data_IF_265800859691
#
_entry.id   IF_265800859691
#
_cell.length_a   1.000
_cell.length_b   1.000
_cell.length_c   1.000
_cell.angle_alpha   90.00
_cell.angle_beta   90.00
_cell.angle_gamma   90.00
#
_symmetry.space_group_name_H-M   'P 1'
#
loop_
_entity.id
_entity.type
_entity.pdbx_description
1 polymer ?
#
# COMPACT_ATOMS: atom_id res chain seq x y z
N UNK A 1 -23.74 -6.58 15.41
CA UNK A 1 -22.59 -6.10 15.83
C UNK A 1 -21.95 -6.23 14.42
N UNK A 2 -20.93 -5.54 13.83
CA UNK A 2 -20.67 -5.52 12.90
C UNK A 2 -19.09 -6.63 12.43
N UNK A 3 -18.94 -7.22 12.28
CA UNK A 3 -17.43 -7.40 12.37
C UNK A 3 -16.43 -6.78 11.74
N UNK A 4 -15.11 -6.93 11.69
CA UNK A 4 -13.90 -6.31 10.77
C UNK A 4 -12.95 -6.74 10.71
N UNK A 5 -13.11 -6.58 8.60
CA UNK A 5 -12.02 -7.35 8.27
C UNK A 5 -10.70 -6.07 7.66
N UNK A 6 -9.73 -6.03 8.34
CA UNK A 6 -8.54 -5.36 8.11
C UNK A 6 -7.46 -5.80 6.71
N UNK A 7 -7.35 -5.21 6.13
CA UNK A 7 -6.40 -5.74 5.08
C UNK A 7 -5.03 -4.55 5.09
N UNK A 8 -4.00 -5.01 5.71
CA UNK A 8 -2.84 -4.21 5.48
C UNK A 8 -2.33 -4.18 4.61
N UNK A 9 -1.68 -2.76 3.35
CA UNK A 9 -1.20 -2.94 2.39
C UNK A 9 -1.89 -2.58 0.81
N UNK A 10 -1.89 -1.63 0.50
CA UNK A 10 -2.59 -1.03 -0.75
C UNK A 10 -1.83 -1.78 -2.24
N UNK A 11 -0.97 -2.60 -2.07
CA UNK A 11 -0.35 -3.34 -3.43
C UNK A 11 -1.00 -3.91 -4.05
N UNK A 12 -0.67 -5.17 -4.83
CA UNK A 12 -1.66 -5.93 -6.13
C UNK A 12 -2.74 -7.04 -4.67
N UNK A 13 -1.94 -7.63 -4.06
CA UNK A 13 -2.51 -8.28 -3.27
C UNK A 13 -3.40 -7.97 -2.43
N UNK A 14 -3.21 -6.87 -2.01
CA UNK A 14 -4.34 -6.32 -0.66
C UNK A 14 -5.43 -5.56 -1.61
N UNK A 15 -5.11 -4.54 -2.51
CA UNK A 15 -5.91 -4.25 -3.51
C UNK A 15 -7.30 -5.63 -4.22
N UNK A 16 -6.77 -6.17 -4.82
CA UNK A 16 -7.61 -6.97 -5.40
C UNK A 16 -8.11 -8.33 -4.34
N UNK A 17 -7.53 -8.54 -3.27
CA UNK A 17 -7.87 -9.20 -2.29
C UNK A 17 -9.41 -8.20 -1.62
N UNK A 18 -9.20 -7.19 -1.40
CA UNK A 18 -10.30 -5.89 -1.21
C UNK A 18 -11.35 -6.15 -2.19
N UNK A 19 -10.63 -5.80 -3.72
CA UNK A 19 -12.37 -6.34 -4.46
C UNK A 19 -12.65 -7.59 -4.79
N UNK A 20 -12.10 -8.27 -4.60
CA UNK A 20 -13.11 -9.80 -4.13
C UNK A 20 -13.75 -9.79 -2.95
N UNK A 21 -13.31 -9.59 -1.90
CA UNK A 21 -13.93 -9.57 -0.67
C UNK A 21 -14.70 -8.55 -0.58
N UNK A 22 -15.16 -7.63 -1.40
CA UNK A 22 -16.13 -6.60 -1.27
C UNK A 22 -17.39 -7.26 -1.99
N UNK A 23 -17.45 -8.44 -3.02
CA UNK A 23 -18.61 -9.08 -3.73
C UNK A 23 -19.29 -10.50 -2.72
N UNK A 24 -18.31 -10.92 -1.94
CA UNK A 24 -18.33 -12.05 -1.25
C UNK A 24 -18.24 -12.18 0.28
N UNK A 25 -17.86 -10.84 1.35
CA UNK A 25 -18.47 -10.78 2.38
C UNK A 25 -19.82 -11.08 2.52
N UNK A 26 -20.28 -11.17 3.95
CA UNK A 26 -21.19 -11.18 4.04
C UNK A 26 -21.65 -9.73 4.97
N UNK A 27 -23.53 -9.54 4.79
CA UNK A 27 -23.68 -8.32 4.97
C UNK A 27 -23.15 -7.59 6.11
N UNK A 28 -23.17 -8.32 7.59
CA UNK A 28 -22.43 -8.17 8.78
C UNK A 28 -21.13 -7.73 8.72
N UNK A 29 -20.13 -7.92 7.87
CA UNK A 29 -18.84 -7.97 8.07
C UNK A 29 -18.60 -5.90 7.27
N UNK A 30 -17.98 -5.19 7.22
CA UNK A 30 -16.61 -4.65 7.08
C UNK A 30 -15.43 -4.87 6.74
N UNK A 31 -15.18 -3.71 5.43
CA UNK A 31 -13.74 -4.19 4.98
C UNK A 31 -13.18 -2.59 5.14
N UNK A 32 -11.75 -2.86 5.53
CA UNK A 32 -11.18 -2.05 5.36
C UNK A 32 -9.71 -2.19 4.50
N UNK A 33 -9.04 -1.23 4.24
CA UNK A 33 -8.01 -1.45 3.63
C UNK A 33 -7.03 -0.02 4.25
N UNK A 34 -5.87 -0.04 4.93
CA UNK A 34 -4.90 0.51 5.14
C UNK A 34 -3.38 0.61 5.03
N UNK A 35 -3.22 1.28 3.87
CA UNK A 35 -1.99 1.89 2.98
C UNK A 35 -1.38 3.15 3.36
N UNK A 36 -0.32 3.16 3.15
CA UNK A 36 0.73 4.25 3.21
C UNK A 36 0.28 5.36 1.72
N UNK A 37 0.39 4.33 0.51
CA UNK A 37 -0.73 5.23 -0.41
C UNK A 37 -2.12 5.03 -0.89
N UNK A 38 -2.28 5.88 -1.28
CA UNK A 38 -4.08 5.74 -1.50
C UNK A 38 -4.35 5.46 -2.99
N UNK A 39 -3.25 5.05 -3.88
CA UNK A 39 -3.55 4.55 -4.99
C UNK A 39 -2.07 3.12 -5.21
N UNK A 40 -2.92 2.12 -5.84
CA UNK A 40 -1.35 1.03 -6.41
C UNK A 40 -0.68 1.60 -7.62
N UNK A 41 0.53 0.96 -7.34
CA UNK A 41 1.52 1.16 -8.48
C UNK A 41 1.58 -0.01 -9.58
N UNK A 42 1.72 0.11 -10.60
CA UNK A 42 2.05 -0.66 -11.50
C UNK A 42 3.46 -1.02 -12.07
N UNK A 43 4.47 -1.55 -11.05
CA UNK A 43 5.43 -1.66 -10.60
C UNK A 43 6.54 -2.06 -11.99
N UNK A 44 5.99 -2.69 -12.92
CA UNK A 44 6.37 -3.12 -14.11
C UNK A 44 7.08 -1.92 -14.79
N UNK A 45 6.29 -1.43 -14.83
CA UNK A 45 6.40 0.11 -16.02
C UNK A 45 7.28 1.54 -15.53
N UNK A 46 7.54 1.56 -14.17
CA UNK A 46 8.76 2.14 -13.31
C UNK A 46 9.88 2.81 -14.25
N UNK A 47 10.47 2.06 -14.95
CA UNK A 47 11.91 1.98 -16.36
C UNK A 47 11.13 3.16 -16.84
N UNK A 48 10.01 3.34 -17.15
CA UNK A 48 9.30 3.97 -18.86
C UNK A 48 9.33 5.45 -18.23
N UNK A 49 8.61 5.60 -16.39
CA UNK A 49 8.16 7.21 -15.75
C UNK A 49 10.28 7.78 -15.78
N UNK A 50 10.83 6.36 -15.43
CA UNK A 50 12.28 7.06 -15.62
C UNK A 50 12.83 7.71 -17.09
N UNK A 51 12.41 6.99 -17.44
CA UNK A 51 12.90 7.35 -19.16
C UNK A 51 11.42 8.49 -19.70
N UNK A 52 10.76 8.80 -18.97
CA UNK A 52 9.64 9.80 -19.43
C UNK A 52 9.15 9.43 -20.30
N UNK A 53 9.34 8.09 -21.28
CA UNK A 53 8.29 7.34 -22.23
C UNK A 53 6.69 7.38 -21.71
N UNK A 54 6.70 7.61 -20.10
CA UNK A 54 4.85 7.63 -20.24
C UNK A 54 4.72 8.36 -18.80
N UNK A 55 3.75 9.15 -18.66
CA UNK A 55 3.49 9.76 -17.52
C UNK A 55 3.34 9.14 -16.22
N UNK A 56 3.58 9.47 -14.78
CA UNK A 56 3.34 8.84 -13.66
C UNK A 56 1.82 8.31 -13.39
N UNK A 57 1.08 9.17 -13.89
CA UNK A 57 -0.47 8.83 -13.77
C UNK A 57 -0.66 7.51 -14.34
N UNK A 58 -0.41 7.25 -15.89
CA UNK A 58 -0.34 5.90 -16.23
C UNK A 58 0.35 4.31 -15.43
N UNK A 59 0.43 4.41 -14.60
CA UNK A 59 1.25 3.65 -13.78
C UNK A 59 0.47 3.32 -12.62
N UNK A 60 -0.50 4.15 -12.24
CA UNK A 60 -0.96 4.46 -10.93
C UNK A 60 -2.36 3.84 -11.01
N UNK A 61 -3.11 3.59 -9.96
CA UNK A 61 -4.64 3.51 -9.97
C UNK A 61 -4.94 3.65 -8.73
N UNK A 62 -5.65 4.57 -8.28
CA UNK A 62 -6.30 5.50 -6.91
C UNK A 62 -7.15 3.83 -6.82
N UNK A 63 -6.57 3.74 -5.55
CA UNK A 63 -7.92 2.73 -4.71
C UNK A 63 -9.55 2.99 -4.47
N UNK A 64 -9.40 4.29 -4.64
CA UNK A 64 -11.15 4.67 -4.25
C UNK A 64 -11.86 4.60 -6.01
N UNK A 65 -11.04 4.42 -6.72
CA UNK A 65 -11.75 4.07 -8.73
C UNK A 65 -11.91 2.36 -8.41
N UNK A 66 -11.07 2.13 -7.81
CA UNK A 66 -10.62 0.77 -7.74
C UNK A 66 -12.04 -0.35 -6.76
N UNK A 67 -12.09 0.21 -5.58
CA UNK A 67 -12.95 0.36 -4.26
C UNK A 67 -14.07 0.97 -4.48
N UNK A 68 -15.12 -0.09 -3.91
CA UNK A 68 -16.66 0.75 -4.58
C UNK A 68 -17.07 0.17 -2.41
N UNK A 69 -17.20 -0.12 -2.13
CA UNK A 69 -17.35 -0.61 -0.96
C UNK A 69 -16.94 -0.63 0.41
N UNK A 70 -15.56 -0.47 0.32
CA UNK A 70 -14.23 -0.69 1.24
C UNK A 70 -14.35 0.76 1.53
N UNK A 71 -13.85 1.07 3.19
CA UNK A 71 -13.37 2.11 3.56
C UNK A 71 -11.70 1.65 3.34
N UNK A 72 -11.35 3.32 2.86
CA UNK A 72 -9.66 3.42 2.09
C UNK A 72 -9.08 3.92 3.17
N UNK A 73 -8.80 3.81 4.00
CA UNK A 73 -7.20 4.77 5.14
C UNK A 73 -5.90 4.86 4.90
N UNK A 74 -5.60 6.09 4.26
CA UNK A 74 -4.27 6.25 3.68
C UNK A 74 -3.65 6.62 4.99
N UNK A 75 -2.55 5.23 5.93
CA UNK A 75 -1.77 5.66 6.87
C UNK A 75 -0.63 4.59 7.17
N UNK A 76 -0.07 4.80 7.65
CA UNK A 76 1.17 3.95 8.00
C UNK A 76 1.01 3.43 9.16
N UNK A 77 0.48 1.33 9.18
CA UNK A 77 0.58 0.82 10.10
C UNK A 77 2.19 0.61 11.02
N UNK A 78 2.08 1.22 12.19
CA UNK A 78 3.26 1.14 13.11
C UNK A 78 3.54 -0.09 13.64
N UNK A 79 1.98 -0.64 13.99
CA UNK A 79 2.47 -2.24 14.68
C UNK A 79 1.27 -2.89 14.76
N UNK A 80 1.00 -4.42 14.99
CA UNK A 80 0.38 -5.15 15.11
C UNK A 80 0.29 -6.28 16.22
N UNK A 81 -1.01 -5.72 17.34
CA UNK A 81 -0.89 -6.25 18.53
C UNK A 81 -1.97 -7.52 18.29
N UNK A 82 -1.39 -8.73 18.02
CA UNK A 82 -2.31 -10.03 18.06
C UNK A 82 -3.02 -10.40 19.11
N UNK A 83 -2.78 -10.31 20.08
CA UNK A 83 -3.41 -10.82 21.57
C UNK A 83 -4.24 -9.58 21.51
N UNK A 84 -4.10 -8.74 21.11
CA UNK A 84 -5.26 -7.70 21.81
C UNK A 84 -6.35 -7.61 20.38
N UNK A 85 -6.17 -8.06 19.06
CA UNK A 85 -6.88 -7.98 18.01
C UNK A 85 -6.83 -7.04 17.61
N UNK A 86 -5.86 -6.05 17.33
CA UNK A 86 -5.30 -4.24 17.18
C UNK A 86 -4.11 -4.14 15.86
N UNK A 87 -4.67 -2.87 14.97
CA UNK A 87 -3.91 -2.67 14.37
C UNK A 87 -3.18 -1.19 15.02
N UNK A 88 -2.21 -0.85 14.88
CA UNK A 88 -1.77 0.87 15.48
C UNK A 88 -1.24 1.28 14.19
N UNK A 89 -1.85 2.54 13.84
CA UNK A 89 -1.29 3.29 12.70
C UNK A 89 -1.19 4.81 12.56
N UNK A 90 -0.10 5.07 11.91
CA UNK A 90 0.35 7.10 12.03
C UNK A 90 -0.72 7.49 10.66
N UNK A 91 -1.09 8.43 10.81
CA UNK A 91 -1.88 8.96 9.77
C UNK A 91 -1.78 10.69 10.10
N UNK A 92 -3.11 11.43 10.11
CA UNK A 92 -2.89 12.89 10.56
C UNK A 92 -2.67 12.71 12.14
N UNK A 93 -2.84 11.31 12.65
CA UNK A 93 -2.17 11.01 14.07
C UNK A 93 -2.16 9.90 14.49
N UNK A 94 -1.43 9.23 15.30
CA UNK A 94 -1.49 8.19 16.14
C UNK A 94 -3.42 7.40 16.44
N UNK A 95 -3.63 6.17 15.56
CA UNK A 95 -4.69 5.53 15.98
C UNK A 95 -4.52 3.78 15.96
N UNK A 96 -5.88 3.52 16.22
CA UNK A 96 -5.79 2.07 16.53
C UNK A 96 -7.10 1.83 15.47
N UNK A 97 -7.17 0.65 15.03
CA UNK A 97 -8.09 -0.10 14.32
C UNK A 97 -8.21 -1.94 15.19
N UNK A 98 -9.60 -2.13 15.27
CA UNK A 98 -9.90 -3.38 16.11
C UNK A 98 -10.21 -4.29 14.98
N UNK A 99 -9.71 -5.50 15.05
CA UNK A 99 -10.46 -6.48 13.60
C UNK A 99 -10.55 -8.25 14.41
N UNK A 100 -11.43 -8.26 13.23
CA UNK A 100 -12.02 -9.97 13.78
C UNK A 100 -11.14 -10.83 12.76
N UNK A 101 -10.88 -10.31 11.43
CA UNK A 101 -9.74 -10.74 10.46
C UNK A 101 -9.01 -9.89 9.78
N UNK A 102 -7.45 -10.65 10.01
CA UNK A 102 -6.71 -10.11 9.11
C UNK A 102 -6.15 -9.93 8.07
N UNK A 103 -5.71 -9.56 7.02
CA UNK A 103 -5.16 -9.96 6.05
C UNK A 103 -3.88 -8.84 6.15
N UNK A 104 -2.44 -9.47 6.12
CA UNK A 104 -1.32 -8.80 5.49
C UNK A 104 -0.69 -9.03 4.29
N UNK A 105 -0.67 -8.25 3.49
CA UNK A 105 -0.48 -7.42 2.24
C UNK A 105 0.40 -6.57 1.93
N UNK A 106 1.37 -6.49 2.92
CA UNK A 106 2.19 -5.60 3.42
C UNK A 106 3.34 -5.37 1.96
N UNK A 107 3.52 -5.89 1.17
CA UNK A 107 4.54 -6.51 0.34
C UNK A 107 6.65 -6.07 0.51
N UNK A 108 7.40 -5.94 0.08
CA UNK A 108 8.71 -5.79 0.26
C UNK A 108 9.16 -4.16 -0.30
N UNK A 109 9.97 -3.79 1.01
CA UNK A 109 10.53 -2.16 0.65
C UNK A 109 12.11 -2.83 -0.12
N UNK A 110 12.93 -1.96 -0.99
CA UNK A 110 14.48 -2.70 -0.99
C UNK A 110 15.04 -2.31 -0.23
N UNK A 111 15.82 -3.24 -0.08
CA UNK A 111 16.68 -3.47 1.23
C UNK A 111 17.97 -2.97 1.08
N UNK A 112 18.34 -1.61 1.55
CA UNK A 112 19.61 -1.26 1.08
C UNK A 112 21.02 -1.82 2.08
N UNK A 113 20.47 -2.24 2.89
CA UNK A 113 21.81 -2.30 4.42
C UNK A 113 22.29 -3.67 3.65
N UNK A 114 22.20 -4.71 2.70
CA UNK A 114 22.23 -5.82 2.25
C UNK A 114 23.99 -5.72 2.07
N UNK A 115 24.29 -4.51 1.38
CA UNK A 115 25.86 -3.82 1.17
C UNK A 115 26.24 -2.66 1.87
N UNK A 116 27.53 -2.82 2.67
CA UNK A 116 27.67 -1.88 3.37
C UNK A 116 27.83 -0.55 2.38
N UNK A 117 27.45 0.65 2.88
CA UNK A 117 27.49 1.45 1.97
C UNK A 117 26.51 1.88 0.99
N UNK A 118 25.66 1.14 0.70
CA UNK A 118 25.05 0.86 -0.32
C UNK A 118 23.70 2.37 -0.32
N UNK A 119 22.81 2.20 0.82
CA UNK A 119 22.53 3.78 1.24
C UNK A 119 22.98 4.57 1.01
N UNK A 120 23.83 5.02 0.84
CA UNK A 120 24.17 6.00 0.55
C UNK A 120 24.74 6.58 -0.96
N UNK A 121 24.96 6.02 -1.86
CA UNK A 121 25.08 5.67 -3.29
C UNK A 121 23.73 4.89 -4.61
N UNK A 122 23.35 4.00 -3.56
CA UNK A 122 22.26 3.13 -4.77
C UNK A 122 20.88 4.28 -4.54
N UNK A 123 20.13 3.86 -6.11
CA UNK A 123 18.97 4.64 -6.33
C UNK A 123 18.19 3.19 -6.49
N UNK A 124 17.36 3.21 -5.51
CA UNK A 124 16.10 2.46 -5.61
C UNK A 124 15.43 2.43 -7.10
N UNK A 125 14.47 1.17 -7.41
CA UNK A 125 13.25 2.07 -8.43
C UNK A 125 12.09 0.42 -7.87
N UNK A 126 11.42 1.29 -6.80
CA UNK A 126 10.60 0.25 -5.86
C UNK A 126 9.60 1.20 -6.01
N UNK A 127 8.99 2.79 -5.67
CA UNK A 127 8.02 3.19 -5.81
C UNK A 127 8.40 4.39 -7.12
N UNK A 128 7.05 4.91 -6.82
CA UNK A 128 6.95 6.11 -7.97
C UNK A 128 7.40 7.08 -7.69
N UNK A 129 7.95 7.54 -6.37
CA UNK A 129 8.80 8.13 -5.53
C UNK A 129 10.41 7.97 -6.08
N UNK A 130 10.83 7.33 -5.95
CA UNK A 130 12.29 6.24 -7.05
C UNK A 130 11.53 6.78 -7.80
N UNK A 131 11.17 6.28 -8.97
CA UNK A 131 11.33 6.51 -10.54
C UNK A 131 11.59 8.04 -10.78
N UNK A 132 10.63 8.88 -10.32
CA UNK A 132 10.48 10.30 -10.28
C UNK A 132 11.66 10.84 -9.81
N UNK A 133 12.41 10.50 -8.78
CA UNK A 133 13.95 10.88 -8.40
C UNK A 133 14.99 10.79 -9.39
N UNK A 134 14.83 9.25 -10.06
CA UNK A 134 15.81 8.98 -11.22
C UNK A 134 15.42 9.66 -12.03
N UNK A 135 14.05 10.20 -12.43
CA UNK A 135 14.09 11.02 -14.13
C UNK A 135 14.44 12.06 -13.41
N UNK A 136 14.41 12.83 -12.75
CA UNK A 136 15.25 14.05 -12.45
C UNK A 136 16.71 14.14 -12.23
N UNK A 137 17.32 13.18 -11.77
CA UNK A 137 18.64 13.12 -11.86
C UNK A 137 19.52 12.75 -13.47
N UNK A 138 18.29 12.33 -14.19
CA UNK A 138 18.80 11.93 -15.26
C UNK A 138 18.98 12.41 -16.82
N UNK A 139 17.76 13.45 -16.47
CA UNK A 139 16.85 13.84 -17.22
C UNK A 139 17.44 15.58 -17.27
#
# INVERSE_FOLDING_TARGET
MYKNLIIVGGGFAGTKTAQLLEHTLPPDWTLMLISQENFITFNPLLPEVVGASIMPSHVIAPHRQMLHCSHVCMAQVSEIDTPARVVHYLGEGPGTLRYDQLVLACGTNANLDVVKGMAQVALPLKTLGDALFLRNRII
#
